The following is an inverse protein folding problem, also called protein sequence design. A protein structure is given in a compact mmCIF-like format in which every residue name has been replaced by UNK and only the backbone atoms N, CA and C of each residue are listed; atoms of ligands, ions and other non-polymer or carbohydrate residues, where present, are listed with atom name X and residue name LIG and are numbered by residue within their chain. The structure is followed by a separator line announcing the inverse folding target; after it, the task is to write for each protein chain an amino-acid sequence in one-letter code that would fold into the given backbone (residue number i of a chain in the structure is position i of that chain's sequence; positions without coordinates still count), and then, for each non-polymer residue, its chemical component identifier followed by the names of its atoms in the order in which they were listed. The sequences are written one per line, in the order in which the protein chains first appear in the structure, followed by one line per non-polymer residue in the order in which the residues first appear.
data_IF_036114057370
#
_entry.id   IF_036114057370
#
_cell.length_a   1.000
_cell.length_b   1.000
_cell.length_c   1.000
_cell.angle_alpha   90.00
_cell.angle_beta   90.00
_cell.angle_gamma   90.00
#
_symmetry.space_group_name_H-M   'P 1'
#
loop_
_entity.id
_entity.type
_entity.pdbx_description
1 polymer ?
#
# COMPACT_ATOMS: atom_id res chain seq x y z
N UNK A 1 21.61 -3.92 -23.69
CA UNK A 1 21.62 -3.60 -21.94
C UNK A 1 19.93 -3.40 -21.72
N UNK A 2 19.32 -4.01 -20.90
CA UNK A 2 18.31 -3.55 -19.98
C UNK A 2 18.85 -2.49 -18.66
N UNK A 3 18.07 -1.37 -18.79
CA UNK A 3 18.09 -0.35 -17.77
C UNK A 3 18.23 -1.39 -16.38
N UNK A 4 19.24 -0.92 -15.14
CA UNK A 4 18.50 -1.32 -14.10
C UNK A 4 16.97 -0.68 -13.80
N UNK A 5 16.12 -1.56 -13.24
CA UNK A 5 14.50 -0.78 -13.11
C UNK A 5 14.59 -0.40 -11.61
N UNK A 6 13.96 0.21 -10.67
CA UNK A 6 13.89 0.16 -9.27
C UNK A 6 13.47 -0.52 -8.70
N UNK A 7 12.70 -1.91 -9.14
CA UNK A 7 12.69 -2.89 -8.37
C UNK A 7 13.87 -3.79 -8.35
N UNK A 8 14.69 -3.58 -9.56
CA UNK A 8 15.82 -4.77 -9.03
C UNK A 8 16.97 -3.91 -8.70
N UNK A 9 17.28 -2.41 -8.04
CA UNK A 9 17.95 -1.53 -7.04
C UNK A 9 17.19 -1.84 -5.55
N UNK A 10 15.94 -1.83 -5.45
CA UNK A 10 15.48 -1.97 -4.52
C UNK A 10 14.87 -3.26 -3.58
N UNK A 11 14.47 -4.20 -4.52
CA UNK A 11 13.79 -5.12 -4.13
C UNK A 11 15.11 -6.41 -3.23
N UNK A 12 14.88 -6.54 -2.15
CA UNK A 12 15.90 -7.64 -1.65
C UNK A 12 15.82 -9.29 -1.83
N UNK A 13 16.56 -9.80 -1.92
CA UNK A 13 16.57 -10.98 -1.85
C UNK A 13 15.85 -11.93 -0.70
N UNK A 14 15.07 -12.54 -0.94
CA UNK A 14 14.37 -13.47 0.05
C UNK A 14 14.15 -14.86 -0.39
N UNK A 15 14.38 -15.17 0.68
CA UNK A 15 13.72 -17.34 0.46
C UNK A 15 12.76 -17.09 -0.20
N UNK A 16 11.32 -16.51 0.19
CA UNK A 16 10.32 -16.34 -1.15
C UNK A 16 9.95 -14.69 -1.01
N UNK A 17 9.46 -14.61 -2.14
CA UNK A 17 9.06 -13.57 -2.96
C UNK A 17 7.37 -14.01 -3.95
N UNK A 18 6.79 -13.28 -4.13
CA UNK A 18 5.76 -13.00 -4.68
C UNK A 18 5.75 -11.97 -5.67
N UNK A 19 5.25 -11.81 -7.46
CA UNK A 19 5.58 -10.95 -8.32
C UNK A 19 4.33 -10.80 -9.37
N UNK A 20 3.64 -9.79 -9.19
CA UNK A 20 2.45 -10.04 -10.13
C UNK A 20 2.66 -8.76 -11.28
N UNK A 21 2.21 -8.95 -12.48
CA UNK A 21 2.89 -7.76 -13.55
C UNK A 21 1.30 -7.96 -14.36
N UNK A 22 0.69 -7.38 -15.21
CA UNK A 22 -0.59 -6.87 -15.52
C UNK A 22 0.06 -6.04 -16.80
N UNK A 23 -0.69 -6.39 -17.89
CA UNK A 23 -0.17 -5.47 -19.04
C UNK A 23 -1.70 -4.55 -19.54
N UNK A 24 -1.71 -3.54 -19.62
CA UNK A 24 -2.90 -2.88 -20.39
C UNK A 24 -2.69 -2.80 -21.53
N UNK A 25 -3.80 -2.38 -22.51
CA UNK A 25 -3.47 -1.97 -23.55
C UNK A 25 -3.83 -0.50 -23.71
N UNK A 26 -2.99 0.43 -23.24
CA UNK A 26 -3.03 1.81 -23.43
C UNK A 26 -1.63 2.01 -23.53
N UNK A 27 -0.91 3.32 -23.69
CA UNK A 27 0.17 4.15 -23.66
C UNK A 27 0.47 5.07 -22.18
N UNK A 28 2.09 4.60 -21.55
CA UNK A 28 2.74 4.69 -20.52
C UNK A 28 2.17 6.03 -19.45
N UNK A 29 2.31 6.72 -20.53
CA UNK A 29 1.28 7.97 -19.69
C UNK A 29 0.01 7.73 -19.37
N UNK A 30 -0.74 7.30 -20.14
CA UNK A 30 -2.31 7.39 -19.13
C UNK A 30 -1.84 6.13 -18.49
N UNK A 31 -1.85 5.06 -18.50
CA UNK A 31 -1.07 4.12 -17.63
C UNK A 31 -1.00 4.88 -16.03
N UNK A 32 0.07 5.57 -16.17
CA UNK A 32 0.53 6.57 -15.25
C UNK A 32 -0.20 7.46 -14.34
N UNK A 33 -1.11 7.88 -15.23
CA UNK A 33 -1.93 8.89 -14.76
C UNK A 33 -3.18 8.39 -13.89
N UNK A 34 -3.47 7.26 -14.68
CA UNK A 34 -4.72 6.39 -14.27
C UNK A 34 -3.98 5.89 -12.47
N UNK A 35 -2.60 5.48 -12.37
CA UNK A 35 -2.31 4.67 -11.00
C UNK A 35 -2.10 6.17 -10.40
N UNK A 36 -1.79 7.08 -10.62
CA UNK A 36 -1.22 8.04 -9.55
C UNK A 36 -2.89 8.71 -8.78
N UNK A 37 -3.85 8.66 -9.85
CA UNK A 37 -5.22 9.71 -9.53
C UNK A 37 -5.71 8.02 -8.61
N UNK A 38 -5.56 7.07 -9.29
CA UNK A 38 -6.37 5.81 -8.32
C UNK A 38 -6.95 6.32 -7.12
N UNK A 39 -8.15 5.99 -6.41
CA UNK A 39 -8.48 6.02 -5.20
C UNK A 39 -8.77 4.51 -4.74
N UNK A 40 -7.57 4.23 -3.67
CA UNK A 40 -7.90 2.80 -3.57
C UNK A 40 -9.01 3.01 -2.52
N UNK A 41 -9.85 4.06 -1.45
CA UNK A 41 -11.19 3.82 -1.68
C UNK A 41 -12.17 3.25 -2.43
N UNK A 42 -12.48 3.72 -3.79
CA UNK A 42 -13.16 3.35 -4.16
C UNK A 42 -12.68 2.02 -4.84
N UNK A 43 -11.76 1.61 -5.17
CA UNK A 43 -11.58 0.10 -5.56
C UNK A 43 -11.47 -0.41 -4.63
N UNK A 44 -11.34 -0.65 -2.99
CA UNK A 44 -12.28 -1.25 -2.03
C UNK A 44 -13.45 -1.49 -2.31
N UNK A 45 -14.17 -0.42 -2.64
CA UNK A 45 -15.92 -0.57 -2.88
C UNK A 45 -16.36 -1.20 -3.65
N UNK A 46 -15.43 -1.91 -4.73
CA UNK A 46 -16.19 -2.28 -5.85
C UNK A 46 -15.84 -3.88 -5.41
N UNK A 47 -14.91 -4.22 -4.67
CA UNK A 47 -14.43 -5.52 -4.12
C UNK A 47 -15.28 -5.64 -2.68
N UNK A 48 -16.52 -6.04 -2.61
CA UNK A 48 -16.89 -6.14 -1.36
C UNK A 48 -16.27 -7.35 -0.29
N UNK A 49 -16.00 -8.54 -1.26
CA UNK A 49 -15.10 -9.62 -0.02
C UNK A 49 -13.86 -9.29 0.06
N UNK A 50 -13.05 -8.27 -0.66
CA UNK A 50 -11.88 -7.90 0.17
C UNK A 50 -11.97 -6.71 1.05
N UNK A 51 -13.25 -6.08 1.21
CA UNK A 51 -13.65 -4.92 2.27
C UNK A 51 -14.14 -6.01 3.36
N UNK A 52 -15.14 -7.04 3.36
CA UNK A 52 -15.36 -7.56 4.37
C UNK A 52 -13.94 -8.47 4.85
N UNK A 53 -13.16 -9.21 4.16
CA UNK A 53 -11.95 -9.63 4.84
C UNK A 53 -11.10 -8.51 5.64
N UNK A 54 -10.96 -7.12 4.74
CA UNK A 54 -10.47 -6.18 5.83
C UNK A 54 -11.61 -5.89 7.42
N UNK A 55 -12.60 -6.06 7.13
CA UNK A 55 -13.20 -5.63 8.52
C UNK A 55 -13.25 -6.47 9.11
N UNK A 56 -13.12 -7.86 8.68
CA UNK A 56 -12.79 -8.89 9.81
C UNK A 56 -11.66 -8.64 10.30
N UNK A 57 -10.85 -8.33 9.82
CA UNK A 57 -8.85 -7.99 10.39
C UNK A 57 -9.18 -6.90 11.39
N UNK A 58 -9.78 -6.32 11.27
CA UNK A 58 -9.71 -4.88 11.90
C UNK A 58 -10.46 -5.01 12.89
N UNK A 59 -11.73 -5.81 13.02
CA UNK A 59 -12.39 -5.89 14.28
C UNK A 59 -11.63 -6.30 16.00
N UNK A 60 -10.55 -6.80 15.71
CA UNK A 60 -9.89 -7.13 17.17
C UNK A 60 -9.12 -5.60 17.60
N UNK A 61 -8.71 -5.35 17.08
CA UNK A 61 -8.18 -3.63 17.21
C UNK A 61 -9.45 -2.75 17.85
N UNK A 62 -10.39 -2.84 17.09
CA UNK A 62 -11.99 -2.16 17.03
C UNK A 62 -12.25 -2.40 18.65
N UNK A 63 -12.71 -3.64 18.59
CA UNK A 63 -12.95 -3.90 20.32
C UNK A 63 -12.15 -3.91 21.22
N UNK A 64 -10.58 -3.73 21.17
CA UNK A 64 -9.68 -3.22 21.80
C UNK A 64 -9.81 -1.91 22.64
N UNK A 65 -9.99 -0.89 21.35
CA UNK A 65 -10.02 0.60 20.86
C UNK A 65 -10.99 0.70 22.33
N UNK A 66 -12.43 0.25 21.77
CA UNK A 66 -13.34 0.21 22.15
C UNK A 66 -13.60 -0.09 24.04
N UNK A 67 -12.59 -0.55 24.18
CA UNK A 67 -12.78 -1.12 25.42
C UNK A 67 -11.90 -0.47 26.73
N UNK A 68 -11.09 0.21 25.79
CA UNK A 68 -9.97 1.37 26.52
C UNK A 68 -10.36 2.95 25.89
N UNK A 69 -11.86 3.00 25.68
CA UNK A 69 -12.02 4.06 25.70
C UNK A 69 -11.54 4.76 24.78
N UNK A 70 -10.90 4.51 23.42
CA UNK A 70 -10.37 5.34 22.25
C UNK A 70 -11.19 4.84 21.21
N UNK A 71 -11.01 6.20 20.38
CA UNK A 71 -11.93 6.56 19.21
C UNK A 71 -11.20 6.48 17.86
N UNK A 72 -11.38 5.40 16.90
CA UNK A 72 -10.67 5.34 15.90
C UNK A 72 -11.11 6.63 15.18
N UNK A 73 -10.30 7.10 14.56
CA UNK A 73 -10.04 8.06 13.28
C UNK A 73 -10.94 8.04 12.21
N UNK A 74 -11.38 8.69 11.78
CA UNK A 74 -12.68 8.45 10.62
C UNK A 74 -11.54 7.85 9.41
N UNK A 75 -12.03 6.72 8.81
CA UNK A 75 -11.59 6.30 7.84
C UNK A 75 -11.80 7.50 6.41
N UNK A 76 -10.56 7.71 5.14
CA UNK A 76 -10.60 9.00 4.71
C UNK A 76 -11.76 8.73 3.73
N UNK A 77 -12.29 9.60 2.81
CA UNK A 77 -12.99 9.72 1.83
C UNK A 77 -12.18 9.25 0.64
N UNK A 78 -10.82 9.40 0.48
CA UNK A 78 -10.16 9.48 -0.85
C UNK A 78 -8.84 9.05 -0.27
N UNK A 79 -7.97 8.39 -1.06
CA UNK A 79 -6.80 7.54 -0.63
C UNK A 79 -5.51 7.38 -1.92
N UNK A 80 -5.05 8.26 -2.45
CA UNK A 80 -4.14 7.96 -3.34
C UNK A 80 -2.75 7.03 -3.04
N UNK A 81 -2.21 6.58 -4.20
CA UNK A 81 -0.44 6.02 -3.84
C UNK A 81 -0.18 7.06 -3.33
N UNK A 82 -0.01 8.02 -3.60
CA UNK A 82 1.23 8.91 -3.09
C UNK A 82 1.11 9.32 -1.60
N UNK A 83 -0.36 9.71 -1.61
CA UNK A 83 -1.53 9.91 0.25
C UNK A 83 -0.75 8.99 1.20
N UNK A 84 -0.26 7.48 0.98
CA UNK A 84 0.18 6.54 1.78
C UNK A 84 1.35 7.11 2.18
N UNK A 85 2.56 8.22 1.46
CA UNK A 85 3.87 7.92 1.89
C UNK A 85 3.63 9.39 2.78
N UNK A 86 2.20 9.86 3.38
CA UNK A 86 2.22 10.84 4.80
C UNK A 86 1.71 10.16 5.49
N UNK A 87 1.11 9.19 5.57
CA UNK A 87 0.42 8.17 6.65
C UNK A 87 1.48 7.96 7.32
N UNK A 88 1.17 7.80 9.07
CA UNK A 88 2.31 7.60 9.78
C UNK A 88 1.86 5.85 9.74
N UNK A 89 3.46 5.43 9.70
CA UNK A 89 3.95 3.99 9.29
C UNK A 89 2.78 3.28 10.07
N UNK A 90 2.47 3.25 11.40
CA UNK A 90 1.56 2.66 12.34
C UNK A 90 0.55 2.62 11.71
N UNK A 91 -0.16 3.61 10.64
CA UNK A 91 -1.64 3.55 10.07
C UNK A 91 -1.34 2.75 8.30
N UNK A 92 -0.45 2.55 8.05
CA UNK A 92 -0.59 1.81 7.15
C UNK A 92 0.09 2.70 5.98
N UNK A 93 1.39 4.01 6.42
CA UNK A 93 2.07 4.36 5.54
C UNK A 93 2.83 3.90 4.74
N UNK A 94 3.46 4.81 3.74
CA UNK A 94 4.66 3.93 2.81
C UNK A 94 5.49 4.36 2.60
N UNK A 95 6.74 3.85 2.68
CA UNK A 95 7.89 4.91 1.93
C UNK A 95 8.11 5.30 0.76
N UNK A 96 8.09 6.43 -0.06
CA UNK A 96 8.89 6.50 -1.21
C UNK A 96 10.23 6.31 -1.66
N UNK A 97 10.45 5.35 -2.41
CA UNK A 97 12.04 4.75 -2.59
C UNK A 97 12.70 5.44 -3.69
N UNK A 98 11.53 5.81 -4.68
CA UNK A 98 12.13 6.37 -6.12
C UNK A 98 10.59 6.55 -6.97
N UNK A 99 11.00 7.36 -8.09
CA UNK A 99 10.13 7.45 -9.38
C UNK A 99 11.10 8.06 -10.02
N UNK A 100 10.11 7.27 -11.77
CA UNK A 100 11.39 7.88 -12.51
C UNK A 100 9.51 7.91 -13.69
N UNK A 101 9.43 9.16 -14.00
CA UNK A 101 8.00 9.74 -14.65
C UNK A 101 8.29 9.34 -16.20
N UNK A 102 7.16 8.85 -16.73
CA UNK A 102 5.59 8.23 -16.56
C UNK A 102 6.25 6.77 -16.09
N UNK A 103 7.37 6.12 -16.21
CA UNK A 103 7.85 4.67 -16.45
C UNK A 103 7.36 3.72 -14.89
N UNK A 104 7.94 4.18 -13.62
CA UNK A 104 8.17 3.15 -12.63
C UNK A 104 7.76 4.31 -11.42
N UNK A 105 7.37 3.26 -10.27
CA UNK A 105 7.28 3.97 -8.66
C UNK A 105 7.70 3.31 -8.11
N UNK A 106 8.46 3.43 -6.82
CA UNK A 106 8.70 2.39 -5.97
C UNK A 106 8.36 3.06 -4.71
N UNK A 107 7.74 2.24 -4.46
CA UNK A 107 7.21 2.61 -2.69
C UNK A 107 7.34 1.26 -1.71
N UNK A 108 7.87 1.64 -0.81
CA UNK A 108 8.39 0.34 0.17
C UNK A 108 7.94 0.49 1.24
N UNK A 109 7.77 -0.87 2.37
CA UNK A 109 7.49 -0.89 3.42
C UNK A 109 7.63 -2.35 3.70
N UNK A 110 8.69 -2.06 4.73
CA UNK A 110 9.30 -3.40 5.85
C UNK A 110 8.83 -3.52 7.05
N UNK A 111 8.91 -4.56 7.66
CA UNK A 111 7.74 -4.65 8.85
C UNK A 111 7.55 -6.20 9.11
N UNK A 112 6.71 -6.42 10.20
CA UNK A 112 6.80 -7.83 10.81
C UNK A 112 5.35 -7.85 10.58
N UNK A 113 4.59 -8.28 9.46
CA UNK A 113 3.55 -8.60 9.15
C UNK A 113 2.74 -9.65 10.09
N UNK A 114 3.10 -10.49 10.96
CA UNK A 114 2.35 -11.55 11.34
C UNK A 114 2.32 -11.45 12.85
N UNK A 115 2.51 -9.91 13.04
CA UNK A 115 2.35 -9.78 14.17
C UNK A 115 1.24 -9.20 14.74
N UNK A 116 0.44 -9.29 15.89
CA UNK A 116 -0.42 -8.33 16.52
C UNK A 116 -0.05 -6.77 16.08
N UNK A 117 0.89 -6.35 16.66
CA UNK A 117 2.02 -5.31 16.62
C UNK A 117 2.87 -5.09 15.57
N UNK A 118 2.70 -4.75 14.38
CA UNK A 118 2.89 -4.58 13.43
C UNK A 118 4.33 -2.99 14.00
N UNK A 119 6.06 -4.24 13.88
CA UNK A 119 6.56 -3.36 13.65
C UNK A 119 7.10 -2.86 12.26
N UNK A 120 7.62 -1.85 12.02
CA UNK A 120 7.86 -1.27 11.03
C UNK A 120 9.54 -0.89 11.10
N UNK A 121 10.28 -1.36 10.11
CA UNK A 121 11.66 -1.02 10.05
C UNK A 121 12.07 0.35 9.26
N UNK A 122 12.74 1.25 10.14
CA UNK A 122 12.61 2.46 9.39
C UNK A 122 14.02 2.11 8.23
N UNK A 123 14.18 2.59 7.32
CA UNK A 123 14.72 2.35 6.06
C UNK A 123 14.69 3.68 5.55
#
# INVERSE_FOLDING_TARGET
MTLATLVDEFLPVYDVSDEVATVVETDAQTTWDALIDANLIEVGRQRPLVALLGAVRVLPDLVWQRLHGEHPPAAPERLTLRDTTELPMSGGGWVMLGERLPQEIALGLVGKFWRPVIEFAEV
#
